data_IF_042115603159
#
_entry.id   IF_042115603159
#
_cell.length_a   1.000
_cell.length_b   1.000
_cell.length_c   1.000
_cell.angle_alpha   90.00
_cell.angle_beta   90.00
_cell.angle_gamma   90.00
#
_symmetry.space_group_name_H-M   'P 1'
#
loop_
_entity.id
_entity.type
_entity.pdbx_description
1 polymer ?
#
# COMPACT_ATOMS: atom_id res chain seq x y z
N UNK A 1 22.01 25.27 41.68
CA UNK A 1 22.59 24.30 39.95
C UNK A 1 22.45 23.02 40.15
N UNK A 2 22.59 22.23 41.47
CA UNK A 2 22.15 20.57 41.86
C UNK A 2 20.75 20.20 40.93
N UNK A 3 19.85 20.83 42.24
CA UNK A 3 18.89 21.22 42.31
C UNK A 3 17.69 21.15 40.46
N UNK A 4 18.12 21.85 39.80
CA UNK A 4 17.65 21.99 38.38
C UNK A 4 18.39 20.77 37.71
N UNK A 5 19.52 20.63 38.02
CA UNK A 5 20.23 19.60 36.79
C UNK A 5 19.63 17.91 37.46
N UNK A 6 18.81 17.85 38.37
CA UNK A 6 18.20 16.73 38.92
C UNK A 6 16.78 16.97 38.73
N UNK A 7 15.39 17.97 38.06
CA UNK A 7 14.87 18.33 37.29
C UNK A 7 14.55 18.40 35.93
N UNK A 8 16.05 18.51 35.59
CA UNK A 8 16.10 18.20 34.10
C UNK A 8 16.38 16.67 33.81
N UNK A 9 16.89 15.97 34.38
CA UNK A 9 17.50 14.87 34.45
C UNK A 9 16.49 13.71 34.34
N UNK A 10 15.49 13.95 35.29
CA UNK A 10 14.04 13.28 35.65
C UNK A 10 13.01 13.82 34.45
N UNK A 11 12.95 14.76 34.45
CA UNK A 11 12.51 15.26 32.95
C UNK A 11 12.82 14.39 31.66
N UNK A 12 14.32 14.33 31.38
CA UNK A 12 14.66 13.59 30.89
C UNK A 12 14.14 12.02 30.02
N UNK A 13 14.05 11.74 31.55
CA UNK A 13 14.10 9.95 32.05
C UNK A 13 12.76 9.76 31.38
N UNK A 14 11.76 10.86 31.95
CA UNK A 14 9.93 10.47 31.51
C UNK A 14 10.14 10.55 30.22
N UNK A 15 10.70 11.76 29.32
CA UNK A 15 10.51 12.09 27.90
C UNK A 15 11.17 10.34 27.60
N UNK A 16 12.23 10.01 28.09
CA UNK A 16 12.84 8.88 27.29
C UNK A 16 11.94 7.50 27.50
N UNK A 17 11.23 7.32 28.21
CA UNK A 17 10.36 6.17 28.57
C UNK A 17 9.20 6.11 27.79
N UNK A 18 8.70 7.63 27.74
CA UNK A 18 7.42 7.90 27.07
C UNK A 18 7.66 7.52 25.44
N UNK A 19 8.80 7.76 25.05
CA UNK A 19 9.20 7.48 23.68
C UNK A 19 9.61 6.56 23.24
N UNK A 20 9.67 5.51 24.16
CA UNK A 20 9.86 4.17 24.14
C UNK A 20 8.80 3.28 24.15
N UNK A 21 7.93 3.93 24.95
CA UNK A 21 6.58 3.00 25.12
C UNK A 21 5.61 3.26 23.48
N UNK A 22 6.01 4.79 23.35
CA UNK A 22 5.05 5.13 22.52
C UNK A 22 6.00 4.35 20.69
N UNK A 23 6.79 4.38 20.70
CA UNK A 23 7.66 3.61 19.77
C UNK A 23 7.51 1.66 19.49
N UNK A 24 7.25 1.48 21.04
CA UNK A 24 7.11 0.33 20.87
C UNK A 24 5.45 -0.06 20.45
N UNK A 25 4.57 0.96 20.75
CA UNK A 25 2.93 0.85 20.64
C UNK A 25 3.03 0.94 18.81
N UNK A 26 3.56 2.03 18.30
CA UNK A 26 3.80 2.10 16.76
C UNK A 26 4.50 1.20 16.41
N UNK A 27 4.76 0.63 16.52
CA UNK A 27 5.79 -0.71 15.72
C UNK A 27 4.62 -1.38 15.10
N UNK A 28 3.58 -2.00 16.49
CA UNK A 28 2.46 -2.70 16.35
C UNK A 28 0.84 -2.01 16.37
N UNK A 29 1.01 -1.32 16.05
CA UNK A 29 -0.31 -0.44 15.91
C UNK A 29 -0.13 0.58 14.47
N UNK A 30 -1.25 0.29 13.72
CA UNK A 30 -1.37 1.81 13.01
C UNK A 30 -1.68 2.51 13.81
N UNK A 31 -1.28 4.21 13.25
CA UNK A 31 -1.49 4.97 13.88
C UNK A 31 -2.35 5.63 13.55
N UNK A 32 -3.32 6.90 13.73
CA UNK A 32 -4.95 7.26 13.25
C UNK A 32 -4.22 8.25 12.02
N UNK A 33 -2.83 8.93 11.64
CA UNK A 33 -2.91 9.53 10.73
C UNK A 33 -1.55 8.30 9.72
N UNK A 34 -1.64 7.13 9.85
CA UNK A 34 -1.18 6.18 8.91
C UNK A 34 -2.06 5.52 8.38
N UNK A 35 -1.68 4.56 7.06
CA UNK A 35 -2.45 3.83 6.40
C UNK A 35 -1.99 2.89 5.70
N UNK A 36 -2.76 1.63 5.98
CA UNK A 36 -2.28 -0.17 5.34
C UNK A 36 -3.15 0.03 4.23
N UNK A 37 -2.33 -0.79 3.06
CA UNK A 37 -3.24 -1.40 1.76
C UNK A 37 -2.75 -2.27 1.50
N UNK A 38 -4.13 -3.09 1.14
CA UNK A 38 -4.11 -4.66 0.56
C UNK A 38 -4.58 -4.39 -0.70
N UNK A 39 -4.50 -4.84 -1.82
CA UNK A 39 -5.27 -4.81 -3.01
C UNK A 39 -5.46 -6.18 -3.72
N UNK A 40 -6.18 -5.73 -4.33
CA UNK A 40 -7.16 -7.10 -4.54
C UNK A 40 -8.21 -6.91 -5.73
N UNK A 41 -8.74 -7.32 -6.92
CA UNK A 41 -8.93 -7.62 -8.05
C UNK A 41 -10.36 -8.79 -8.33
N UNK A 42 -11.57 -9.08 -8.38
CA UNK A 42 -12.27 -9.59 -9.30
C UNK A 42 -12.33 -9.97 -10.75
N UNK A 43 -11.69 -9.49 -11.17
CA UNK A 43 -11.50 -9.64 -13.03
C UNK A 43 -10.76 -10.58 -13.06
N UNK A 44 -11.34 -11.81 -13.68
CA UNK A 44 -10.71 -13.05 -14.05
C UNK A 44 -9.88 -12.60 -15.11
N UNK A 45 -8.59 -13.34 -15.49
CA UNK A 45 -7.62 -13.87 -16.08
C UNK A 45 -8.16 -13.03 -17.83
N UNK A 46 -9.31 -13.58 -18.60
CA UNK A 46 -9.95 -13.69 -19.19
C UNK A 46 -10.65 -12.32 -19.76
N UNK A 47 -10.11 -11.49 -18.81
CA UNK A 47 -11.50 -10.38 -19.01
C UNK A 47 -10.79 -9.02 -18.70
N UNK A 48 -8.85 -9.33 -18.46
CA UNK A 48 -7.77 -8.04 -17.92
C UNK A 48 -7.65 -7.47 -19.42
N UNK A 49 -7.46 -8.41 -20.17
CA UNK A 49 -7.52 -7.34 -21.73
C UNK A 49 -8.50 -6.59 -22.13
N UNK A 50 -9.96 -6.74 -22.05
CA UNK A 50 -10.96 -6.11 -21.96
C UNK A 50 -10.95 -4.85 -21.35
N UNK A 51 -10.58 -4.77 -19.63
CA UNK A 51 -10.63 -4.01 -18.69
C UNK A 51 -9.95 -3.37 -18.99
N UNK A 52 -8.40 -3.11 -19.43
CA UNK A 52 -7.39 -3.08 -19.38
C UNK A 52 -7.65 -1.96 -21.56
N UNK A 53 -8.29 -2.01 -22.17
CA UNK A 53 -9.00 -1.74 -23.73
C UNK A 53 -7.57 -2.02 -24.55
N UNK A 54 -7.46 -3.48 -24.23
CA UNK A 54 -6.20 -4.35 -25.20
C UNK A 54 -7.23 -5.53 -26.10
N UNK A 55 -5.93 -5.65 -27.14
CA UNK A 55 -6.46 -6.48 -27.91
C UNK A 55 -6.37 -7.86 -27.42
N UNK A 56 -7.25 -8.81 -27.50
CA UNK A 56 -7.87 -9.84 -26.48
C UNK A 56 -6.61 -11.12 -27.02
N UNK A 57 -5.70 -11.39 -26.10
CA UNK A 57 -4.48 -12.35 -25.66
C UNK A 57 -3.24 -11.55 -25.85
N UNK A 58 -3.38 -10.04 -25.32
CA UNK A 58 -2.19 -9.26 -24.64
C UNK A 58 -1.83 -9.82 -23.56
N UNK A 59 -2.85 -9.69 -22.69
CA UNK A 59 -2.55 -10.66 -21.71
C UNK A 59 -2.25 -12.00 -21.36
N UNK A 60 -0.87 -12.36 -20.80
CA UNK A 60 -0.12 -13.44 -20.59
C UNK A 60 -0.27 -13.81 -19.45
N UNK A 61 -1.09 -14.68 -18.59
CA UNK A 61 -1.13 -14.61 -17.27
C UNK A 61 0.10 -15.17 -16.72
N UNK A 62 1.04 -16.27 -17.79
CA UNK A 62 2.14 -17.17 -17.30
C UNK A 62 3.49 -16.46 -16.96
N UNK A 63 2.89 -14.64 -17.64
CA UNK A 63 4.30 -14.16 -17.82
C UNK A 63 3.87 -12.83 -17.16
N UNK A 64 2.84 -12.85 -16.85
CA UNK A 64 2.54 -11.08 -16.39
C UNK A 64 1.76 -11.12 -15.21
N UNK A 65 1.91 -10.09 -14.01
CA UNK A 65 0.78 -10.11 -13.25
C UNK A 65 0.28 -8.98 -12.98
N UNK A 66 -0.78 -8.86 -12.08
CA UNK A 66 -1.08 -7.25 -11.95
C UNK A 66 -0.42 -6.82 -10.65
N UNK A 67 -0.02 -5.47 -10.62
CA UNK A 67 0.45 -4.17 -9.76
C UNK A 67 -0.21 -3.27 -9.43
N UNK A 68 -0.29 -2.66 -7.91
CA UNK A 68 -0.83 -1.13 -8.40
C UNK A 68 0.18 -0.75 -7.36
N UNK A 69 0.41 1.07 -8.30
CA UNK A 69 0.95 1.69 -7.44
C UNK A 69 0.09 2.35 -6.67
N UNK A 70 0.38 3.09 -5.08
CA UNK A 70 -0.58 3.24 -4.36
C UNK A 70 -0.02 4.73 -4.48
N UNK A 71 -1.27 5.36 -4.29
CA UNK A 71 -1.13 7.41 -3.90
C UNK A 71 0.04 7.78 -2.56
N UNK A 72 1.18 7.30 -2.86
CA UNK A 72 1.78 7.46 -2.27
C UNK A 72 3.10 8.29 -3.04
N UNK A 73 3.61 9.17 -2.01
CA UNK A 73 5.28 9.51 -2.17
C UNK A 73 6.32 8.93 -1.01
N UNK A 74 6.43 7.74 -1.27
CA UNK A 74 7.59 7.30 -0.73
C UNK A 74 9.45 8.00 -0.86
N UNK A 75 9.96 7.80 -0.01
CA UNK A 75 12.01 7.53 -0.15
C UNK A 75 12.33 6.38 -0.41
N UNK A 76 13.49 6.30 -1.24
CA UNK A 76 14.24 5.68 -2.19
C UNK A 76 13.81 4.16 -1.51
N UNK A 77 13.63 3.77 -0.62
CA UNK A 77 13.77 2.29 0.62
C UNK A 77 12.20 1.85 0.58
N UNK A 78 11.03 2.64 0.46
CA UNK A 78 9.91 2.52 0.21
C UNK A 78 9.36 2.21 -0.55
N UNK A 79 8.82 1.19 -0.78
CA UNK A 79 7.82 0.41 -2.31
C UNK A 79 6.60 1.09 -2.26
N UNK A 80 5.96 2.14 -2.89
CA UNK A 80 5.12 2.31 -3.31
C UNK A 80 4.09 1.67 -4.14
N UNK A 81 4.69 0.29 -4.72
CA UNK A 81 3.80 -0.68 -5.45
C UNK A 81 4.09 -1.83 -4.73
N UNK A 82 2.72 -2.16 -4.69
CA UNK A 82 2.25 -4.02 -4.22
C UNK A 82 1.00 -4.52 -5.04
N UNK A 83 1.45 -6.10 -4.89
CA UNK A 83 0.66 -7.01 -5.93
C UNK A 83 -0.51 -6.82 -5.80
N UNK A 84 -1.53 -6.71 -6.68
CA UNK A 84 -2.58 -7.05 -6.99
C UNK A 84 -3.43 -8.45 -6.57
N UNK A 85 -3.96 -9.10 -5.51
CA UNK A 85 -4.53 -10.19 -5.30
C UNK A 85 -5.65 -10.79 -5.89
N UNK A 86 -6.04 -12.05 -7.02
CA UNK A 86 -7.20 -12.43 -7.13
C UNK A 86 -7.99 -12.73 -6.27
N UNK A 87 -7.18 -13.50 -5.16
CA UNK A 87 -8.57 -14.34 -4.33
C UNK A 87 -8.87 -13.37 -2.96
N UNK A 88 -10.45 -13.27 -3.14
CA UNK A 88 -10.98 -12.05 -2.26
C UNK A 88 -11.29 -12.85 -1.16
N UNK A 89 -11.45 -13.89 -1.32
CA UNK A 89 -11.81 -15.18 0.10
C UNK A 89 -10.98 -14.95 1.13
N UNK A 90 -9.48 -14.56 0.75
CA UNK A 90 -8.25 -14.02 2.04
C UNK A 90 -8.45 -12.46 2.65
N UNK A 91 -9.73 -11.63 2.21
CA UNK A 91 -10.20 -10.42 2.90
C UNK A 91 -10.63 -10.57 4.20
N UNK A 92 -9.78 -10.28 5.21
CA UNK A 92 -10.12 -10.37 6.47
C UNK A 92 -10.22 -8.60 7.43
N UNK A 93 -11.40 -8.35 7.33
CA UNK A 93 -11.80 -7.09 7.60
C UNK A 93 -11.59 -6.79 9.09
N UNK A 94 -11.30 -8.00 9.91
CA UNK A 94 -10.35 -8.02 11.15
C UNK A 94 -9.07 -8.28 11.56
N UNK A 95 -8.35 -8.29 10.45
CA UNK A 95 -6.88 -8.30 10.19
C UNK A 95 -6.28 -7.40 11.06
N UNK A 96 -5.59 -8.02 12.00
CA UNK A 96 -4.49 -7.06 12.47
C UNK A 96 -3.04 -6.75 12.43
N UNK A 97 -2.73 -5.53 12.25
CA UNK A 97 -1.64 -4.94 12.33
C UNK A 97 0.04 -5.77 11.99
N UNK A 98 0.49 -6.65 11.28
CA UNK A 98 1.81 -7.10 11.29
C UNK A 98 2.76 -6.61 10.45
N UNK A 99 3.60 -6.24 11.29
CA UNK A 99 4.58 -5.50 10.31
C UNK A 99 5.86 -6.37 9.80
N UNK A 100 5.43 -7.34 9.92
CA UNK A 100 5.85 -8.49 8.37
C UNK A 100 5.39 -8.17 7.07
N UNK A 101 4.35 -7.92 7.02
CA UNK A 101 3.65 -8.35 5.93
C UNK A 101 2.88 -7.18 5.75
N UNK A 102 2.66 -6.23 6.25
CA UNK A 102 1.73 -4.89 5.94
C UNK A 102 3.37 -3.54 6.14
N UNK A 103 3.28 -2.85 4.97
CA UNK A 103 3.51 -1.68 4.59
C UNK A 103 2.76 -0.24 5.38
N UNK A 104 3.26 0.26 6.44
CA UNK A 104 1.94 1.49 6.75
C UNK A 104 2.79 2.77 6.06
N UNK A 105 2.54 4.22 5.72
CA UNK A 105 2.50 4.93 4.93
C UNK A 105 1.92 6.12 5.99
N UNK A 106 2.88 6.93 6.41
CA UNK A 106 2.95 8.01 7.02
C UNK A 106 1.85 9.13 6.21
N UNK A 107 1.17 10.35 6.98
CA UNK A 107 0.39 11.47 6.41
C UNK A 107 1.22 11.74 5.04
N UNK A 108 2.48 12.37 5.57
CA UNK A 108 3.76 12.97 4.38
C UNK A 108 3.63 12.22 3.64
N UNK A 109 3.73 10.98 3.51
CA UNK A 109 3.64 9.99 2.19
C UNK A 109 2.26 10.29 1.40
N UNK A 110 0.85 10.04 2.11
CA UNK A 110 -0.16 10.17 1.04
C UNK A 110 -0.79 11.38 0.47
N UNK A 111 -0.47 11.13 -0.80
CA UNK A 111 -0.72 12.42 -1.51
C UNK A 111 -1.93 12.74 -2.75
N UNK A 112 -2.32 11.58 -2.54
CA UNK A 112 -3.95 11.52 -3.61
C UNK A 112 -4.80 10.25 -2.99
N UNK A 113 -5.69 9.95 -3.63
CA UNK A 113 -6.41 8.70 -3.79
C UNK A 113 -6.68 8.19 -5.22
N UNK A 114 -5.73 8.53 -6.07
CA UNK A 114 -5.67 8.21 -7.47
C UNK A 114 -4.45 7.11 -7.29
N UNK A 115 -4.99 5.36 -7.51
CA UNK A 115 -4.07 4.19 -7.26
C UNK A 115 -4.50 4.17 -8.95
N UNK A 116 -3.22 3.17 -9.02
CA UNK A 116 -2.44 3.10 -10.43
C UNK A 116 -2.32 1.33 -11.00
N UNK A 117 -3.37 0.72 -11.59
CA UNK A 117 -3.11 -0.37 -11.72
C UNK A 117 -2.83 -0.91 -12.94
N UNK A 118 -1.66 -1.51 -13.15
CA UNK A 118 -1.17 -2.04 -13.95
C UNK A 118 -0.84 -3.46 -14.35
N UNK A 119 -0.62 -3.71 -15.77
CA UNK A 119 0.17 -4.95 -15.85
C UNK A 119 1.44 -5.09 -16.02
N UNK A 120 2.26 -5.91 -15.38
CA UNK A 120 3.60 -5.83 -15.08
C UNK A 120 3.91 -7.33 -15.59
N UNK A 121 5.50 -7.55 -16.28
CA UNK A 121 6.15 -9.03 -16.33
C UNK A 121 6.44 -9.34 -15.04
N UNK A 122 6.25 -10.15 -14.53
CA UNK A 122 6.57 -11.44 -13.53
C UNK A 122 7.57 -11.68 -13.19
N UNK A 123 8.44 -11.26 -13.93
CA UNK A 123 9.90 -11.29 -14.20
C UNK A 123 10.84 -10.00 -13.35
N UNK A 124 10.00 -8.88 -13.05
CA UNK A 124 10.37 -7.74 -13.21
C UNK A 124 10.19 -7.67 -11.35
N UNK A 125 10.75 -7.13 -10.58
CA UNK A 125 10.69 -6.38 -9.22
C UNK A 125 10.21 -5.70 -9.14
N UNK A 126 8.73 -5.22 -8.29
CA UNK A 126 7.82 -3.97 -7.86
C UNK A 126 8.22 -2.89 -7.77
N UNK A 127 9.49 -2.84 -7.28
CA UNK A 127 10.70 -1.77 -6.73
C UNK A 127 11.05 -1.04 -8.43
N UNK A 128 11.54 -2.16 -9.13
CA UNK A 128 11.97 -1.28 -10.07
C UNK A 128 10.77 -0.95 -11.06
N UNK A 129 9.71 -1.37 -11.16
CA UNK A 129 8.33 -0.94 -11.75
C UNK A 129 8.12 0.32 -11.11
N UNK A 130 8.36 0.67 -10.29
CA UNK A 130 8.02 2.00 -9.63
C UNK A 130 9.06 3.26 -10.06
N UNK A 131 10.44 2.50 -10.52
CA UNK A 131 11.43 3.60 -10.66
C UNK A 131 11.51 3.48 -11.97
N UNK A 132 11.01 2.79 -13.11
CA UNK A 132 11.09 2.70 -14.53
C UNK A 132 10.28 3.77 -15.08
N UNK A 133 9.03 4.23 -14.39
CA UNK A 133 8.11 5.06 -15.47
C UNK A 133 7.17 4.44 -16.34
N UNK A 134 6.27 4.66 -17.01
CA UNK A 134 6.07 4.16 -18.11
C UNK A 134 6.19 3.58 -19.36
N UNK A 135 6.78 2.80 -19.99
CA UNK A 135 7.39 2.40 -21.17
C UNK A 135 8.98 1.61 -21.13
N UNK A 136 9.63 1.81 -20.06
CA UNK A 136 10.75 1.09 -19.33
C UNK A 136 10.53 -0.33 -19.41
N UNK A 137 10.07 -1.21 -20.19
CA UNK A 137 11.11 -2.35 -19.71
C UNK A 137 9.93 -3.24 -19.07
N UNK A 138 8.69 -3.12 -18.22
CA UNK A 138 8.01 -4.09 -17.66
C UNK A 138 6.54 -3.74 -17.83
N UNK A 139 6.10 -2.34 -18.15
CA UNK A 139 4.86 -2.50 -17.93
C UNK A 139 4.08 -2.41 -18.83
N UNK A 140 3.23 -3.16 -19.74
CA UNK A 140 2.30 -3.38 -20.48
C UNK A 140 1.15 -2.23 -20.84
N UNK A 141 0.28 -2.26 -19.76
CA UNK A 141 -0.92 -1.41 -19.90
C UNK A 141 -1.32 -0.66 -18.35
N UNK A 142 -1.72 0.51 -17.69
CA UNK A 142 -1.96 1.14 -17.06
C UNK A 142 -3.50 1.55 -17.03
N UNK A 143 -4.21 1.78 -15.76
CA UNK A 143 -5.55 2.38 -15.30
C UNK A 143 -5.40 3.47 -14.13
N UNK A 144 -5.64 4.54 -14.40
CA UNK A 144 -5.81 5.36 -13.17
C UNK A 144 -7.52 5.26 -12.55
N UNK A 145 -7.31 4.83 -11.23
CA UNK A 145 -8.52 4.79 -11.02
C UNK A 145 -9.03 5.63 -9.45
N UNK A 146 -9.50 6.50 -8.91
CA UNK A 146 -9.78 7.03 -8.05
C UNK A 146 -10.82 6.02 -6.60
N UNK A 147 -10.13 5.63 -5.79
CA UNK A 147 -10.77 4.81 -4.57
C UNK A 147 -10.17 5.70 -2.83
N UNK A 148 -11.40 6.05 -2.40
CA UNK A 148 -11.58 6.88 -0.99
C UNK A 148 -10.55 5.68 -0.28
N UNK A 149 -10.07 6.03 0.22
CA UNK A 149 -9.23 5.20 1.55
C UNK A 149 -9.30 6.24 3.04
N UNK A 150 -9.36 5.67 4.52
CA UNK A 150 -9.16 5.98 5.56
C UNK A 150 -7.23 5.64 6.08
N UNK A 151 -7.64 6.75 6.51
CA UNK A 151 -6.35 6.43 8.30
C UNK A 151 -6.38 5.89 9.18
N UNK A 152 -5.85 5.42 10.04
CA UNK A 152 -5.48 4.39 11.44
C UNK A 152 -6.23 2.96 11.36
N UNK A 153 -6.26 2.56 9.78
CA UNK A 153 -6.21 1.24 9.22
C UNK A 153 -5.71 0.75 8.18
N UNK A 154 -6.42 -0.84 8.03
CA UNK A 154 -5.71 -1.26 6.61
C UNK A 154 -7.25 -1.18 5.59
N UNK A 155 -6.76 -0.92 4.70
CA UNK A 155 -7.11 -0.15 3.56
C UNK A 155 -7.50 -1.56 2.45
N UNK A 156 -8.35 -2.32 2.33
CA UNK A 156 -8.38 -3.70 1.35
C UNK A 156 -9.23 -3.10 -0.27
N UNK A 157 -8.58 -2.76 -0.52
CA UNK A 157 -9.12 -1.60 -2.32
C UNK A 157 -9.08 -2.94 -3.06
N UNK A 158 -10.36 -3.28 -3.97
CA UNK A 158 -10.73 -3.92 -4.66
C UNK A 158 -11.33 -3.30 -5.81
N UNK A 159 -10.57 -3.50 -6.65
CA UNK A 159 -11.13 -3.43 -8.24
C UNK A 159 -11.80 -4.79 -9.11
N UNK A 160 -12.85 -4.31 -9.42
CA UNK A 160 -13.99 -4.60 -10.26
C UNK A 160 -14.26 -3.80 -11.80
N UNK A 161 -14.45 -4.91 -12.53
CA UNK A 161 -14.90 -4.31 -13.98
C UNK A 161 -15.61 -3.00 -14.05
N UNK A 162 -16.33 -2.59 -12.71
CA UNK A 162 -17.27 -1.24 -12.49
C UNK A 162 -17.03 -0.48 -12.05
N UNK A 163 -16.47 -0.67 -11.06
CA UNK A 163 -15.70 0.19 -9.99
C UNK A 163 -14.25 -0.52 -9.24
N UNK A 164 -14.16 0.97 -8.04
CA UNK A 164 -13.18 0.23 -7.58
C UNK A 164 -13.50 1.35 -6.28
N UNK A 165 -13.27 -0.29 -5.10
CA UNK A 165 -13.32 0.38 -3.51
C UNK A 165 -12.77 0.09 -2.20
N UNK A 166 -12.98 0.91 -1.13
CA UNK A 166 -12.02 0.07 -0.10
C UNK A 166 -13.36 -0.74 0.74
N UNK A 167 -13.22 -2.15 0.38
CA UNK A 167 -14.02 -3.36 1.09
C UNK A 167 -14.99 -3.25 2.38
N UNK A 168 -13.35 -3.00 3.08
CA UNK A 168 -13.71 -2.67 4.57
C UNK A 168 -13.84 -1.32 5.23
N UNK A 169 -15.55 -1.33 5.06
CA UNK A 169 -15.92 0.18 5.47
C UNK A 169 -16.35 0.83 6.97
N UNK A 170 -16.05 -0.34 7.56
CA UNK A 170 -15.91 -0.04 9.00
C UNK A 170 -14.99 0.48 10.02
#
# INVERSE_FOLDING_TARGET
MKRVLIVIGTIIGILFIAFQAFSAYNASNIMSNQAVFQVYTTIPDEDIDAYFGLQPGTFNPQRQTLACMLPVKTGDFKVGTVPVNINLGGIDCKQEYDKQIHLKYDNTELRSNVFRIMIVQKSMPLVLVERSGIGAGGTVAYKDIPVNFSRGKINNIVFTPEKAYNYCQN
#
